data_IF_166344491599
#
_entry.id   IF_166344491599
#
_cell.length_a   1.000
_cell.length_b   1.000
_cell.length_c   1.000
_cell.angle_alpha   90.00
_cell.angle_beta   90.00
_cell.angle_gamma   90.00
#
_symmetry.space_group_name_H-M   'P 1'
#
loop_
_entity.id
_entity.type
_entity.pdbx_description
1 polymer ?
#
# COMPACT_ATOMS: atom_id res chain seq x y z
N UNK A 1 -11.15 -39.88 67.71
CA UNK A 1 -9.91 -39.27 67.72
C UNK A 1 -9.90 -38.36 66.39
N UNK A 2 -10.01 -37.24 65.96
CA UNK A 2 -9.57 -36.08 65.95
C UNK A 2 -8.05 -35.76 65.10
N UNK A 3 -7.39 -35.50 64.16
CA UNK A 3 -7.93 -34.04 63.57
C UNK A 3 -8.20 -34.30 61.92
N UNK A 4 -8.93 -32.86 61.52
CA UNK A 4 -8.38 -32.27 60.09
C UNK A 4 -6.76 -32.18 60.06
N UNK A 5 -6.81 -32.19 58.82
CA UNK A 5 -6.62 -30.17 58.02
C UNK A 5 -6.98 -30.64 56.28
N UNK A 6 -7.02 -29.30 56.19
CA UNK A 6 -7.54 -29.00 54.95
C UNK A 6 -6.69 -28.53 53.66
N UNK A 7 -6.96 -28.38 52.29
CA UNK A 7 -6.92 -27.38 50.89
C UNK A 7 -6.54 -28.18 50.45
N UNK A 8 -7.50 -28.41 49.04
CA UNK A 8 -8.37 -27.29 48.46
C UNK A 8 -7.60 -27.66 46.97
N UNK A 9 -8.63 -27.72 46.07
CA UNK A 9 -8.00 -27.36 44.08
C UNK A 9 -8.97 -27.97 43.60
N UNK A 10 -9.74 -26.76 42.99
CA UNK A 10 -10.86 -26.84 42.31
C UNK A 10 -10.73 -27.06 40.71
N UNK A 11 -11.46 -27.82 40.73
CA UNK A 11 -11.74 -28.56 39.11
C UNK A 11 -12.00 -27.26 38.32
N UNK A 12 -11.31 -26.70 37.44
CA UNK A 12 -11.64 -26.11 36.05
C UNK A 12 -12.61 -26.45 35.59
N UNK A 13 -13.86 -26.17 35.06
CA UNK A 13 -15.01 -26.13 34.24
C UNK A 13 -14.51 -25.27 33.09
N UNK A 14 -14.77 -26.18 32.40
CA UNK A 14 -14.59 -25.52 30.89
C UNK A 14 -15.97 -24.41 30.50
N UNK A 15 -16.24 -23.81 30.11
CA UNK A 15 -17.03 -23.25 29.55
C UNK A 15 -17.67 -23.33 28.28
N UNK A 16 -18.36 -24.22 27.61
CA UNK A 16 -19.46 -23.76 26.66
C UNK A 16 -18.74 -23.53 25.49
N UNK A 17 -18.82 -24.22 23.96
CA UNK A 17 -18.96 -23.02 22.87
C UNK A 17 -20.22 -22.43 23.04
N UNK A 18 -20.56 -21.58 23.01
CA UNK A 18 -21.65 -20.62 22.33
C UNK A 18 -21.61 -20.44 20.83
N UNK A 19 -22.62 -20.67 19.96
CA UNK A 19 -22.87 -20.47 18.47
C UNK A 19 -23.56 -19.01 19.00
N UNK A 20 -23.27 -18.17 18.16
CA UNK A 20 -23.97 -16.89 17.90
C UNK A 20 -23.82 -16.78 16.50
N UNK A 21 -25.02 -16.22 16.14
CA UNK A 21 -25.63 -16.26 14.75
C UNK A 21 -25.42 -14.71 14.00
N UNK A 22 -25.10 -14.95 12.86
CA UNK A 22 -25.43 -13.13 12.14
C UNK A 22 -26.09 -12.24 12.18
N UNK A 23 -25.23 -11.16 12.39
CA UNK A 23 -25.76 -9.33 12.51
C UNK A 23 -25.07 -8.92 13.52
N UNK A 24 -24.62 -8.13 13.66
CA UNK A 24 -23.34 -7.03 14.46
C UNK A 24 -21.91 -7.90 14.57
N UNK A 25 -21.43 -7.49 13.56
CA UNK A 25 -19.98 -7.52 14.10
C UNK A 25 -19.24 -6.09 14.90
N UNK A 26 -19.62 -6.30 15.93
CA UNK A 26 -19.05 -4.99 17.03
C UNK A 26 -17.49 -5.69 17.04
N UNK A 27 -16.89 -4.68 16.30
CA UNK A 27 -15.34 -4.47 16.05
C UNK A 27 -14.61 -4.34 17.65
N UNK A 28 -14.20 -5.68 18.04
CA UNK A 28 -13.55 -5.00 19.25
C UNK A 28 -11.96 -4.23 18.85
N UNK A 29 -12.46 -3.24 19.44
CA UNK A 29 -10.65 -2.55 19.50
C UNK A 29 -10.82 -0.99 18.58
N UNK A 30 -12.16 -0.89 18.20
CA UNK A 30 -12.16 0.71 17.88
C UNK A 30 -12.46 1.73 18.81
N UNK A 31 -11.50 2.57 19.64
CA UNK A 31 -11.42 3.62 20.20
C UNK A 31 -12.83 4.32 19.81
N UNK A 32 -13.50 4.32 21.09
CA UNK A 32 -14.60 5.83 20.66
C UNK A 32 -14.26 6.36 19.68
N UNK A 33 -14.06 6.38 18.54
CA UNK A 33 -13.99 7.35 17.81
C UNK A 33 -15.08 7.82 17.03
N UNK A 34 -14.64 9.28 17.54
CA UNK A 34 -15.21 10.32 16.64
C UNK A 34 -15.28 10.51 15.06
N UNK A 35 -15.98 10.29 14.52
CA UNK A 35 -15.41 10.41 12.61
C UNK A 35 -15.95 11.71 12.37
N UNK A 36 -15.08 12.58 11.89
CA UNK A 36 -15.22 13.89 11.09
C UNK A 36 -15.00 13.46 9.81
N UNK A 37 -16.56 13.58 9.11
CA UNK A 37 -15.99 13.64 7.49
C UNK A 37 -15.00 15.03 7.10
N UNK A 38 -13.83 14.61 5.91
CA UNK A 38 -12.89 15.44 5.80
C UNK A 38 -13.07 15.90 4.42
N UNK A 39 -13.46 14.75 3.41
CA UNK A 39 -13.62 14.45 2.03
C UNK A 39 -14.69 13.63 1.22
N UNK A 40 -14.29 13.03 0.54
CA UNK A 40 -14.48 12.24 -0.96
C UNK A 40 -13.52 11.56 -1.29
N UNK A 41 -13.70 10.12 -1.79
CA UNK A 41 -12.66 9.69 -2.87
C UNK A 41 -12.46 10.18 -4.10
N UNK A 42 -11.83 10.75 -4.57
CA UNK A 42 -11.98 11.21 -6.50
C UNK A 42 -11.28 9.94 -7.11
N UNK A 43 -9.81 9.70 -6.84
CA UNK A 43 -9.59 8.65 -7.89
C UNK A 43 -9.41 7.34 -6.87
N UNK A 44 -9.10 6.12 -7.42
CA UNK A 44 -8.96 4.72 -6.81
C UNK A 44 -8.13 3.82 -8.15
N UNK A 45 -6.85 3.70 -7.67
CA UNK A 45 -5.88 3.19 -8.12
C UNK A 45 -4.97 1.53 -8.07
N UNK A 46 -4.83 1.03 -8.61
CA UNK A 46 -4.12 -0.28 -8.40
C UNK A 46 -3.09 -0.80 -9.22
N UNK A 47 -2.24 -1.75 -9.27
CA UNK A 47 -0.82 -1.79 -10.05
C UNK A 47 -0.41 -3.03 -9.95
N UNK A 48 -1.49 -4.29 -10.76
CA UNK A 48 -0.79 -5.33 -10.19
C UNK A 48 0.55 -6.17 -10.29
N UNK A 49 1.22 -5.61 -11.11
CA UNK A 49 2.63 -5.63 -11.10
C UNK A 49 3.38 -4.49 -10.38
N UNK A 50 4.03 -4.41 -9.31
CA UNK A 50 5.50 -3.77 -8.73
C UNK A 50 5.73 -3.44 -10.25
N UNK A 51 5.79 -1.64 -9.88
CA UNK A 51 6.55 -0.41 -10.74
C UNK A 51 5.92 -0.74 -12.25
N UNK A 52 4.88 -1.58 -12.25
CA UNK A 52 4.23 -1.42 -13.15
C UNK A 52 3.13 -0.74 -13.49
N UNK A 53 1.82 -0.18 -14.76
CA UNK A 53 1.07 0.37 -14.92
C UNK A 53 0.25 0.38 -14.18
N UNK A 54 -0.18 1.44 -13.60
CA UNK A 54 -1.48 2.14 -12.49
C UNK A 54 -2.65 2.00 -13.49
N UNK A 55 -3.73 1.31 -12.83
CA UNK A 55 -5.12 1.39 -13.45
C UNK A 55 -5.79 1.67 -12.46
N UNK A 56 -6.95 2.35 -13.34
CA UNK A 56 -8.41 3.42 -11.96
C UNK A 56 -9.28 2.30 -12.55
N UNK A 57 -9.97 2.19 -11.36
CA UNK A 57 -11.24 1.52 -10.93
C UNK A 57 -12.12 2.40 -10.07
N UNK A 58 -13.18 2.13 -10.35
CA UNK A 58 -14.53 2.79 -9.71
C UNK A 58 -15.34 1.95 -8.66
N UNK A 59 -14.66 0.94 -8.25
CA UNK A 59 -15.24 0.46 -6.80
C UNK A 59 -13.79 -0.78 -6.90
N UNK A 60 -13.93 -1.01 -5.85
CA UNK A 60 -12.82 -1.75 -5.08
C UNK A 60 -13.24 -2.23 -3.76
N UNK A 61 -12.50 -3.64 -4.11
CA UNK A 61 -12.92 -4.31 -2.21
C UNK A 61 -11.13 -3.95 -1.34
N UNK A 62 -11.35 -3.36 -0.42
CA UNK A 62 -9.79 -3.10 0.45
C UNK A 62 -9.99 -4.53 1.19
N UNK A 63 -8.65 -5.15 1.27
CA UNK A 63 -8.28 -6.06 1.71
C UNK A 63 -6.87 -5.93 2.80
N UNK A 64 -6.81 -6.80 3.69
CA UNK A 64 -5.52 -7.06 4.27
C UNK A 64 -3.67 -6.64 3.48
N UNK A 65 -3.82 -6.60 2.22
CA UNK A 65 -2.96 -6.89 1.06
C UNK A 65 -2.78 -5.31 0.58
N UNK A 66 -3.80 -4.25 0.63
CA UNK A 66 -4.48 -3.84 -0.23
C UNK A 66 -5.31 -3.89 -1.06
N UNK A 67 -5.98 -3.31 -2.43
CA UNK A 67 -6.93 -3.10 -3.44
C UNK A 67 -7.34 -4.66 -4.10
N UNK A 68 -8.53 -5.12 -4.14
CA UNK A 68 -8.62 -6.14 -4.83
C UNK A 68 -9.57 -6.08 -5.46
N UNK A 69 -9.63 -6.53 -7.11
CA UNK A 69 -10.49 -5.83 -7.95
C UNK A 69 -10.79 -7.10 -8.17
N UNK A 70 -12.67 -7.77 -7.99
CA UNK A 70 -12.77 -9.42 -8.65
C UNK A 70 -13.94 -8.78 -9.46
N UNK A 71 -13.73 -9.44 -10.82
CA UNK A 71 -14.65 -9.59 -11.84
C UNK A 71 -15.32 -10.98 -12.05
N UNK A 72 -16.79 -11.42 -11.88
CA UNK A 72 -17.06 -12.33 -12.07
C UNK A 72 -16.52 -13.23 -13.53
N UNK A 73 -16.01 -14.41 -13.48
CA UNK A 73 -15.40 -15.10 -14.70
C UNK A 73 -13.77 -14.34 -15.24
N UNK A 74 -13.48 -13.92 -14.24
CA UNK A 74 -12.24 -13.47 -14.56
C UNK A 74 -11.03 -13.53 -13.01
N UNK A 75 -9.59 -13.87 -13.69
CA UNK A 75 -9.19 -13.64 -12.20
C UNK A 75 -8.62 -12.53 -11.64
N UNK A 76 -9.13 -12.43 -10.04
CA UNK A 76 -8.67 -11.32 -9.30
C UNK A 76 -7.37 -10.91 -9.08
N UNK A 77 -7.59 -9.65 -9.35
CA UNK A 77 -6.24 -8.97 -9.41
C UNK A 77 -6.22 -8.00 -8.27
N UNK A 78 -5.02 -8.25 -7.72
CA UNK A 78 -4.33 -7.13 -6.11
C UNK A 78 -3.72 -6.63 -6.57
N UNK A 79 -3.39 -5.51 -5.99
CA UNK A 79 -2.63 -4.62 -5.60
C UNK A 79 -0.87 -5.30 -5.49
N UNK A 80 0.05 -4.87 -6.31
CA UNK A 80 1.39 -5.25 -6.72
C UNK A 80 1.60 -7.29 -5.87
N UNK A 81 1.06 -7.89 -7.11
CA UNK A 81 0.52 -9.25 -6.60
C UNK A 81 1.89 -9.90 -7.23
N UNK A 82 2.50 -9.04 -8.52
CA UNK A 82 3.28 -9.32 -8.81
C UNK A 82 4.47 -8.90 -9.13
N UNK A 83 5.94 -9.31 -9.43
CA UNK A 83 6.80 -8.33 -9.04
C UNK A 83 8.01 -8.91 -10.30
N UNK A 84 8.77 -8.02 -10.61
CA UNK A 84 10.08 -8.74 -11.68
C UNK A 84 11.25 -8.94 -10.61
N UNK A 85 11.86 -9.82 -10.71
CA UNK A 85 12.94 -10.50 -10.56
C UNK A 85 13.93 -10.94 -11.72
N UNK A 86 15.69 -10.82 -10.80
CA UNK A 86 16.54 -11.49 -12.08
C UNK A 86 16.97 -13.06 -11.68
N UNK A 87 16.87 -13.85 -12.09
CA UNK A 87 17.12 -15.55 -12.24
C UNK A 87 18.44 -15.72 -11.31
N UNK A 88 19.54 -14.67 -11.97
CA UNK A 88 21.01 -15.20 -11.63
C UNK A 88 20.73 -14.96 -9.86
N UNK A 89 20.40 -13.67 -9.14
CA UNK A 89 20.61 -13.13 -8.10
C UNK A 89 19.10 -12.93 -7.22
N UNK A 90 18.66 -13.60 -7.86
CA UNK A 90 17.13 -13.39 -7.14
C UNK A 90 16.60 -12.00 -6.85
N UNK A 91 17.25 -11.01 -6.90
CA UNK A 91 16.80 -9.17 -6.68
C UNK A 91 15.65 -8.85 -7.48
N UNK A 92 14.63 -8.62 -6.71
CA UNK A 92 13.51 -7.40 -7.52
C UNK A 92 14.45 -6.80 -8.14
N UNK A 93 13.49 -6.56 -9.45
CA UNK A 93 14.18 -5.16 -10.32
C UNK A 93 12.36 -4.21 -10.49
N UNK A 94 12.93 -3.16 -10.35
CA UNK A 94 11.54 -1.92 -10.19
C UNK A 94 11.94 -0.64 -11.22
N UNK A 95 10.85 0.02 -11.24
CA UNK A 95 11.10 1.37 -12.31
C UNK A 95 12.27 2.16 -12.05
N UNK A 96 12.94 2.09 -11.11
CA UNK A 96 14.28 2.67 -10.31
C UNK A 96 15.40 2.06 -11.31
N UNK A 97 15.38 0.95 -12.21
CA UNK A 97 16.42 0.15 -12.78
C UNK A 97 15.47 0.55 -13.81
N UNK A 98 14.54 -0.25 -14.27
CA UNK A 98 14.00 0.02 -15.77
C UNK A 98 12.83 0.73 -15.76
N UNK A 99 13.10 2.24 -16.11
CA UNK A 99 11.46 3.42 -16.31
C UNK A 99 10.47 2.76 -16.89
N UNK A 100 10.86 2.13 -17.87
CA UNK A 100 9.69 1.72 -18.88
C UNK A 100 8.93 0.27 -18.58
N UNK A 101 9.67 0.16 -17.58
CA UNK A 101 8.68 -0.94 -16.34
C UNK A 101 7.04 -0.30 -16.45
N UNK A 102 7.35 1.01 -16.16
CA UNK A 102 5.40 1.60 -15.77
C UNK A 102 4.81 1.60 -17.00
N UNK A 103 5.30 1.33 -18.01
CA UNK A 103 4.56 0.91 -19.56
C UNK A 103 4.03 -0.06 -19.50
N UNK A 104 4.34 -1.42 -18.58
CA UNK A 104 3.79 -2.51 -18.65
C UNK A 104 2.50 -3.01 -17.98
N UNK A 105 1.48 -3.40 -18.56
CA UNK A 105 0.50 -3.04 -18.25
C UNK A 105 -0.27 -5.06 -18.15
N UNK A 106 -0.71 -4.77 -16.90
CA UNK A 106 -1.52 -6.95 -16.71
C UNK A 106 -2.32 -6.74 -16.13
N UNK A 107 -3.56 -7.44 -17.31
CA UNK A 107 -4.61 -7.24 -16.86
C UNK A 107 -5.25 -9.18 -17.08
N UNK A 108 -6.28 -9.84 -16.33
CA UNK A 108 -6.84 -10.72 -16.73
C UNK A 108 -7.58 -11.09 -17.69
N UNK A 109 -7.45 -12.28 -18.09
CA UNK A 109 -7.96 -12.55 -19.49
C UNK A 109 -9.02 -13.53 -19.13
N UNK A 110 -9.11 -14.43 -18.29
CA UNK A 110 -10.08 -15.66 -18.01
C UNK A 110 -9.91 -15.57 -16.33
N UNK A 111 -10.91 -16.74 -15.98
CA UNK A 111 -10.94 -17.28 -14.44
C UNK A 111 -9.37 -17.90 -13.96
N UNK A 112 -8.37 -17.65 -15.07
CA UNK A 112 -6.75 -18.81 -14.41
C UNK A 112 -5.52 -17.56 -15.37
N UNK A 113 -5.99 -17.13 -16.53
CA UNK A 113 -4.84 -16.44 -17.20
C UNK A 113 -5.05 -14.85 -16.94
N UNK A 114 -3.60 -14.62 -16.83
CA UNK A 114 -3.54 -12.61 -17.38
C UNK A 114 -2.58 -12.75 -18.60
N UNK A 115 -2.68 -11.67 -19.12
CA UNK A 115 -2.10 -10.93 -20.05
C UNK A 115 -0.93 -9.95 -19.67
N UNK A 116 0.31 -9.73 -20.30
CA UNK A 116 1.45 -8.78 -20.30
C UNK A 116 1.22 -8.44 -21.69
N UNK A 117 1.05 -6.38 -21.52
CA UNK A 117 0.83 -5.84 -23.00
C UNK A 117 1.45 -4.19 -22.52
N UNK A 118 2.26 -3.65 -23.94
CA UNK A 118 3.07 -2.52 -23.49
C UNK A 118 2.92 -2.06 -25.09
N UNK A 119 3.03 -0.78 -25.52
CA UNK A 119 2.80 -0.21 -26.80
C UNK A 119 4.65 -0.92 -26.90
N UNK A 120 4.09 -1.40 -28.55
CA UNK A 120 5.39 -1.53 -29.83
C UNK A 120 5.82 -3.28 -29.04
N UNK A 121 5.25 -3.99 -28.57
CA UNK A 121 5.12 -5.86 -28.02
C UNK A 121 3.93 -6.23 -28.37
N UNK A 122 4.16 -7.63 -28.96
CA UNK A 122 2.95 -8.39 -28.92
C UNK A 122 2.52 -8.85 -27.23
N UNK A 123 1.58 -8.53 -26.91
CA UNK A 123 0.82 -9.23 -25.72
C UNK A 123 1.46 -10.48 -25.44
N UNK A 124 1.41 -10.87 -24.19
CA UNK A 124 1.60 -12.07 -24.05
C UNK A 124 0.38 -12.89 -22.87
N UNK A 125 -0.53 -13.52 -23.20
CA UNK A 125 -1.05 -14.35 -21.97
C UNK A 125 -0.31 -15.80 -21.84
N UNK A 126 -0.67 -15.98 -20.50
CA UNK A 126 -0.26 -16.94 -19.64
C UNK A 126 -0.91 -17.18 -18.28
N UNK A 127 -0.49 -18.32 -18.06
CA UNK A 127 -1.32 -18.90 -16.83
C UNK A 127 -0.92 -18.84 -15.55
N UNK A 128 -1.79 -18.04 -14.75
CA UNK A 128 -1.05 -18.06 -13.08
C UNK A 128 -0.56 -19.03 -12.34
N UNK A 129 0.44 -19.22 -11.90
CA UNK A 129 0.55 -20.50 -11.33
C UNK A 129 -0.17 -20.62 -9.64
N UNK A 130 -0.77 -22.02 -9.92
CA UNK A 130 -1.36 -23.13 -8.89
C UNK A 130 -0.71 -22.49 -7.63
N UNK A 131 -1.77 -22.08 -6.30
CA UNK A 131 -1.04 -21.74 -5.17
C UNK A 131 -0.97 -22.94 -3.99
N UNK A 132 0.09 -24.45 -4.45
CA UNK A 132 -0.01 -25.19 -4.16
C UNK A 132 0.93 -25.08 -2.67
N UNK A 133 0.25 -25.94 -1.42
CA UNK A 133 0.61 -25.44 0.02
C UNK A 133 1.91 -26.52 0.17
N UNK A 134 2.16 -27.11 -0.33
CA UNK A 134 3.38 -27.61 -0.62
C UNK A 134 4.55 -27.27 -1.59
N UNK A 135 4.94 -25.89 -1.43
CA UNK A 135 5.88 -25.79 -2.43
C UNK A 135 6.86 -26.09 -2.33
N UNK A 136 7.72 -26.90 -2.99
CA UNK A 136 8.93 -26.99 -3.93
C UNK A 136 9.05 -26.46 -4.82
N UNK A 137 8.36 -25.34 -5.21
CA UNK A 137 8.19 -24.34 -6.37
C UNK A 137 8.54 -22.74 -5.66
N UNK A 138 8.34 -22.58 -4.96
CA UNK A 138 8.84 -21.08 -4.21
C UNK A 138 9.94 -20.68 -4.17
N UNK A 139 9.71 -19.56 -5.00
CA UNK A 139 11.64 -19.18 -5.29
C UNK A 139 11.41 -17.67 -4.02
N UNK A 140 12.75 -17.82 -3.67
CA UNK A 140 12.54 -16.52 -2.12
C UNK A 140 13.66 -15.46 -3.05
N UNK A 141 12.68 -14.11 -2.89
CA UNK A 141 13.68 -13.20 -3.90
C UNK A 141 14.22 -11.91 -2.80
N UNK A 142 15.05 -11.30 -3.32
CA UNK A 142 15.51 -10.51 -1.74
C UNK A 142 14.73 -9.38 -2.35
N UNK A 143 14.03 -8.00 -1.64
CA UNK A 143 14.15 -7.00 -1.56
C UNK A 143 14.63 -5.77 -0.78
N UNK A 144 13.43 -4.97 -0.22
CA UNK A 144 14.44 -3.80 -0.01
C UNK A 144 15.42 -4.32 1.27
N UNK A 145 17.08 -3.33 1.38
CA UNK A 145 17.68 -4.02 2.49
C UNK A 145 17.97 -5.47 3.24
N UNK A 146 17.64 -6.40 2.01
CA UNK A 146 17.86 -8.05 2.31
C UNK A 146 16.52 -8.31 2.95
N UNK A 147 15.56 -7.91 2.81
CA UNK A 147 13.80 -8.41 3.03
C UNK A 147 13.57 -9.58 1.98
N UNK A 148 13.73 -10.75 2.56
CA UNK A 148 12.90 -12.42 1.81
C UNK A 148 11.18 -12.00 1.50
N UNK A 149 11.43 -12.50 0.27
CA UNK A 149 10.01 -12.34 -0.19
C UNK A 149 10.07 -13.75 -0.70
N UNK A 150 8.58 -14.43 -0.37
CA UNK A 150 8.93 -15.82 -1.50
C UNK A 150 7.44 -15.45 -2.27
N UNK A 151 8.06 -16.10 -3.62
CA UNK A 151 7.32 -15.94 -4.89
C UNK A 151 7.26 -16.97 -5.80
N UNK A 152 5.68 -17.12 -6.90
CA UNK A 152 5.80 -18.38 -8.25
C UNK A 152 6.48 -17.86 -8.76
N UNK A 153 7.26 -18.53 -9.81
CA UNK A 153 7.45 -18.00 -11.36
C UNK A 153 6.60 -18.20 -12.35
N UNK A 154 6.11 -17.43 -12.88
CA UNK A 154 5.43 -17.04 -13.78
C UNK A 154 5.53 -18.64 -15.33
N UNK A 155 6.98 -18.56 -15.52
CA UNK A 155 6.87 -19.58 -16.89
C UNK A 155 7.80 -18.55 -17.60
N UNK A 156 8.60 -19.34 -18.60
CA UNK A 156 9.58 -18.72 -19.86
C UNK A 156 8.65 -17.68 -20.55
N UNK A 157 7.70 -17.71 -20.80
CA UNK A 157 6.77 -16.95 -21.63
C UNK A 157 6.91 -15.35 -21.22
N UNK A 158 6.27 -15.75 -20.03
CA UNK A 158 6.53 -14.00 -19.39
C UNK A 158 7.79 -13.32 -19.23
N UNK A 159 8.75 -13.99 -18.62
CA UNK A 159 9.57 -14.05 -18.61
C UNK A 159 10.96 -13.43 -20.00
N UNK A 160 10.83 -13.96 -20.80
CA UNK A 160 11.24 -13.84 -22.23
C UNK A 160 10.74 -12.18 -22.43
N UNK A 161 9.18 -12.72 -22.70
CA UNK A 161 8.69 -11.15 -22.83
C UNK A 161 9.16 -9.93 -22.26
N UNK A 162 9.21 -10.11 -20.67
CA UNK A 162 9.50 -8.82 -19.71
C UNK A 162 10.89 -8.74 -20.11
N UNK A 163 12.19 -9.65 -19.73
CA UNK A 163 12.97 -9.35 -20.45
C UNK A 163 13.56 -8.57 -22.14
N UNK A 164 12.75 -9.03 -23.25
CA UNK A 164 13.10 -8.29 -23.89
C UNK A 164 12.73 -7.17 -24.33
N UNK A 165 11.42 -6.58 -23.73
CA UNK A 165 10.72 -5.71 -23.31
C UNK A 165 11.88 -4.18 -22.70
N UNK A 166 12.46 -4.88 -21.55
CA UNK A 166 13.31 -3.97 -20.54
C UNK A 166 14.15 -3.59 -20.77
N UNK A 167 14.99 -4.44 -21.34
CA UNK A 167 16.51 -4.71 -21.99
C UNK A 167 16.68 -4.73 -23.26
N UNK A 168 15.90 -5.64 -24.67
CA UNK A 168 15.98 -5.47 -25.41
C UNK A 168 16.58 -6.56 -26.39
N UNK A 169 16.93 -7.64 -24.58
CA UNK A 169 17.62 -9.26 -24.83
C UNK A 169 16.58 -10.18 -23.59
N UNK A 170 17.38 -11.67 -23.90
CA UNK A 170 16.77 -12.42 -22.88
C UNK A 170 17.45 -12.26 -21.72
N UNK A 171 17.56 -10.92 -20.92
CA UNK A 171 18.44 -10.99 -19.77
C UNK A 171 18.44 -11.56 -18.62
N UNK A 172 17.03 -13.03 -18.75
CA UNK A 172 17.16 -13.53 -16.99
C UNK A 172 15.72 -12.50 -16.59
N UNK A 173 15.42 -12.23 -16.85
CA UNK A 173 14.32 -11.42 -16.12
C UNK A 173 13.17 -11.76 -15.52
N UNK A 174 12.46 -12.47 -14.63
CA UNK A 174 11.56 -13.38 -14.87
C UNK A 174 10.25 -12.42 -13.77
N UNK A 175 9.06 -13.51 -13.98
CA UNK A 175 7.91 -12.60 -13.01
C UNK A 175 7.44 -13.39 -11.62
N UNK A 176 7.94 -12.93 -10.97
CA UNK A 176 6.87 -13.74 -10.03
C UNK A 176 5.74 -13.45 -9.43
N UNK A 177 4.97 -14.18 -8.83
CA UNK A 177 3.48 -14.19 -8.12
C UNK A 177 3.40 -14.39 -6.87
N UNK A 178 2.94 -13.36 -5.95
CA UNK A 178 2.89 -13.95 -4.70
C UNK A 178 2.16 -15.18 -4.30
N UNK A 179 2.62 -15.64 -2.89
CA UNK A 179 1.94 -16.65 -2.15
C UNK A 179 0.68 -15.90 -1.14
N UNK A 180 0.92 -14.96 -0.99
CA UNK A 180 -0.27 -14.24 -0.09
C UNK A 180 0.28 -14.04 1.25
N UNK A 181 1.92 -14.51 1.86
CA UNK A 181 2.49 -14.40 2.96
C UNK A 181 2.69 -13.21 3.79
N UNK A 182 2.15 -13.14 4.97
CA UNK A 182 2.52 -11.75 5.80
C UNK A 182 4.46 -11.69 6.03
N UNK A 183 4.20 -10.01 5.50
CA UNK A 183 6.02 -9.75 5.49
C UNK A 183 5.78 -9.67 7.24
N UNK A 184 7.30 -10.13 7.82
CA UNK A 184 8.10 -9.48 9.13
C UNK A 184 8.62 -8.45 9.03
N UNK A 185 8.17 -7.01 9.57
CA UNK A 185 8.91 -6.01 9.23
C UNK A 185 9.55 -6.05 11.03
N UNK A 186 9.01 -6.61 11.75
CA UNK A 186 9.11 -6.27 13.35
C UNK A 186 10.79 -6.88 13.85
N UNK A 187 11.00 -7.92 12.56
CA UNK A 187 12.12 -9.21 12.90
C UNK A 187 12.73 -9.22 11.79
N UNK A 188 13.33 -8.24 11.19
CA UNK A 188 14.38 -7.83 9.90
C UNK A 188 14.71 -7.02 9.72
N UNK A 189 15.28 -6.75 8.40
CA UNK A 189 15.88 -5.63 7.99
C UNK A 189 14.58 -4.08 7.99
N UNK A 190 13.79 -4.23 8.53
CA UNK A 190 12.79 -3.21 8.36
C UNK A 190 12.93 -3.21 9.92
N UNK A 191 13.14 -3.84 11.30
CA UNK A 191 13.02 -3.27 12.38
C UNK A 191 13.58 -1.99 12.86
N UNK A 192 14.90 -1.47 12.30
CA UNK A 192 15.19 -0.12 12.98
C UNK A 192 13.95 1.63 12.34
N UNK A 193 12.53 0.57 11.64
CA UNK A 193 11.88 1.67 10.92
C UNK A 193 10.86 1.33 11.83
N UNK A 194 10.50 0.48 12.84
CA UNK A 194 9.86 -0.06 13.34
C UNK A 194 9.72 0.79 14.49
N UNK A 195 11.36 0.95 15.27
CA UNK A 195 11.56 1.79 16.16
C UNK A 195 11.40 3.61 15.72
N UNK A 196 11.83 3.98 14.77
CA UNK A 196 11.31 5.34 14.42
C UNK A 196 9.64 5.40 14.50
N UNK A 197 9.15 4.92 13.56
CA UNK A 197 7.98 4.67 13.28
C UNK A 197 7.05 3.47 14.46
N UNK A 198 6.46 4.18 15.19
CA UNK A 198 6.24 2.99 16.51
C UNK A 198 4.89 2.79 16.05
N UNK A 199 4.21 3.17 14.80
CA UNK A 199 2.40 2.61 14.79
C UNK A 199 2.71 1.55 13.68
N UNK A 200 4.01 1.25 12.38
CA UNK A 200 4.13 0.45 12.10
C UNK A 200 4.21 -0.75 12.27
N UNK A 201 3.69 -2.14 11.96
CA UNK A 201 3.00 -3.38 12.26
C UNK A 201 3.12 -4.36 11.20
N UNK A 202 3.27 -5.74 11.37
CA UNK A 202 3.35 -6.99 10.07
C UNK A 202 1.86 -6.54 9.46
N UNK A 203 1.02 -6.20 10.08
CA UNK A 203 -0.22 -6.29 9.43
C UNK A 203 -0.51 -5.60 8.40
N UNK A 204 0.32 -4.32 8.48
CA UNK A 204 0.27 -3.06 7.83
C UNK A 204 0.50 -3.11 6.47
N UNK A 205 1.41 -4.30 6.36
CA UNK A 205 1.74 -4.68 4.89
C UNK A 205 1.24 -5.35 3.72
N UNK A 206 1.26 -5.26 2.36
CA UNK A 206 1.06 -5.34 1.70
C UNK A 206 1.72 -6.27 1.12
N UNK A 207 1.38 -6.87 -0.71
CA UNK A 207 2.13 -7.81 -0.95
C UNK A 207 3.34 -7.03 -1.35
N UNK A 208 3.84 -7.61 -2.93
CA UNK A 208 5.29 -6.82 -3.32
C UNK A 208 5.08 -4.71 -3.36
N UNK A 209 4.37 -4.51 -2.51
CA UNK A 209 4.20 -3.13 -2.24
C UNK A 209 5.71 -2.49 -1.45
N UNK A 210 5.83 -1.35 -1.83
CA UNK A 210 7.48 -0.92 -0.57
C UNK A 210 7.24 -1.38 0.84
N UNK A 211 6.25 -0.88 1.64
CA UNK A 211 5.96 -1.48 2.70
C UNK A 211 4.21 -1.68 3.08
N UNK A 212 3.44 -0.98 2.92
CA UNK A 212 1.82 -1.10 3.53
C UNK A 212 1.00 -1.54 2.25
N UNK A 213 -0.13 -1.79 2.59
CA UNK A 213 -1.40 -2.12 1.70
C UNK A 213 -1.49 -0.85 1.07
N UNK A 214 -1.89 0.33 1.29
CA UNK A 214 -2.38 1.16 0.63
C UNK A 214 -0.73 2.61 0.38
N UNK A 215 -1.17 3.34 0.18
CA UNK A 215 -0.65 4.76 -0.44
C UNK A 215 -1.83 5.80 -0.21
N UNK A 216 -2.00 6.76 0.27
CA UNK A 216 -3.30 7.59 0.35
C UNK A 216 -2.73 8.71 0.07
N UNK A 217 -3.43 9.94 -0.51
CA UNK A 217 -2.53 11.47 -0.82
C UNK A 217 -4.18 12.29 -1.04
N UNK A 218 -4.11 13.54 -0.92
CA UNK A 218 -4.92 14.40 -1.30
C UNK A 218 -5.03 15.14 -2.67
N UNK A 219 -5.97 15.79 -3.53
CA UNK A 219 -5.62 16.32 -4.57
C UNK A 219 -4.99 17.76 -4.48
N UNK A 220 -4.93 18.21 -3.18
CA UNK A 220 -5.08 19.88 -2.98
C UNK A 220 -3.59 19.42 -2.71
N UNK A 221 -2.78 18.33 -1.96
CA UNK A 221 -1.81 18.45 -2.12
C UNK A 221 -0.96 18.47 -3.27
N UNK A 222 -1.23 17.67 -4.01
CA UNK A 222 -0.81 17.71 -5.57
C UNK A 222 -0.98 19.14 -6.48
N UNK A 223 -1.91 19.58 -6.71
CA UNK A 223 -2.19 21.15 -6.93
C UNK A 223 -1.25 22.24 -6.16
N UNK A 224 -0.91 22.13 -4.58
CA UNK A 224 0.15 22.84 -3.95
C UNK A 224 1.24 22.56 -4.73
N UNK A 225 1.43 21.01 -4.99
CA UNK A 225 3.30 20.62 -5.69
C UNK A 225 3.04 21.72 -7.18
N UNK A 226 1.69 20.92 -7.96
CA UNK A 226 2.03 21.35 -9.28
C UNK A 226 1.75 23.13 -9.63
N UNK A 227 0.97 24.22 -8.19
CA UNK A 227 1.36 25.57 -8.79
C UNK A 227 2.86 26.04 -8.75
N UNK A 228 3.62 25.05 -8.09
CA UNK A 228 5.31 25.83 -8.42
C UNK A 228 5.99 24.77 -9.31
N UNK A 229 5.18 23.86 -10.19
CA UNK A 229 5.80 23.32 -11.43
C UNK A 229 5.57 23.88 -12.44
N UNK A 230 6.85 24.02 -13.83
CA UNK A 230 6.30 24.63 -14.69
C UNK A 230 6.07 23.27 -15.69
N UNK A 231 6.02 22.59 -15.85
CA UNK A 231 5.27 21.63 -16.00
C UNK A 231 4.66 20.68 -14.99
N UNK A 232 2.61 20.77 -14.81
CA UNK A 232 1.87 20.04 -13.82
C UNK A 232 2.31 18.37 -13.96
N UNK A 233 2.03 17.82 -13.11
CA UNK A 233 2.23 16.18 -12.63
C UNK A 233 1.15 15.80 -12.83
N UNK A 234 0.93 14.82 -12.89
CA UNK A 234 -0.46 13.84 -13.05
C UNK A 234 -0.28 13.27 -11.34
N UNK A 235 -1.20 12.66 -10.64
CA UNK A 235 -1.48 12.03 -9.28
C UNK A 235 -0.85 10.87 -9.85
N UNK A 236 -1.33 9.71 -10.75
CA UNK A 236 -0.60 8.87 -11.46
C UNK A 236 0.99 8.48 -11.14
N UNK A 237 1.93 9.78 -11.34
CA UNK A 237 3.24 9.62 -11.03
C UNK A 237 3.46 9.48 -9.67
N UNK A 238 2.86 10.01 -8.23
CA UNK A 238 2.72 9.16 -6.86
C UNK A 238 2.67 8.23 -7.03
N UNK A 239 2.06 7.54 -7.67
CA UNK A 239 1.45 5.90 -7.39
C UNK A 239 0.73 5.26 -6.32
N UNK A 240 -0.64 6.70 -5.72
CA UNK A 240 -1.54 6.30 -5.18
C UNK A 240 -2.06 5.17 -5.04
N UNK A 241 -2.97 4.81 -4.31
CA UNK A 241 -4.16 3.90 -3.89
C UNK A 241 -5.35 4.60 -3.97
N UNK A 242 -5.50 5.73 -3.25
CA UNK A 242 -6.50 6.02 -3.22
C UNK A 242 -6.29 7.60 -2.77
N UNK A 243 -6.94 8.36 -4.11
CA UNK A 243 -6.85 10.01 -4.13
C UNK A 243 -8.40 10.59 -3.17
N UNK A 244 -7.99 11.85 -2.41
CA UNK A 244 -8.98 11.80 -1.33
C UNK A 244 -9.34 13.54 -1.45
N UNK A 245 -10.71 14.27 -1.58
CA UNK A 245 -10.54 15.52 -1.86
C UNK A 245 -10.09 15.93 0.00
N UNK A 246 -9.68 16.85 -0.07
CA UNK A 246 -9.65 17.82 1.17
C UNK A 246 -9.60 19.00 1.27
N UNK A 247 -9.45 19.65 2.83
CA UNK A 247 -9.58 20.96 2.47
C UNK A 247 -8.59 21.83 2.56
N UNK A 248 -7.70 21.20 2.84
CA UNK A 248 -6.27 22.02 2.44
C UNK A 248 -5.12 20.82 2.00
N UNK A 249 -4.10 21.62 1.47
CA UNK A 249 -2.77 20.81 1.18
C UNK A 249 -2.22 19.86 2.41
N UNK A 250 -1.69 18.63 2.26
CA UNK A 250 -1.30 18.08 2.94
C UNK A 250 -1.98 17.60 4.67
N UNK A 251 -3.11 17.60 4.33
CA UNK A 251 -4.02 17.66 5.45
C UNK A 251 -4.11 16.14 5.70
N UNK A 252 -3.49 15.13 5.30
CA UNK A 252 -3.62 13.95 5.24
C UNK A 252 -2.45 13.09 6.03
N UNK A 253 -1.44 14.17 6.12
CA UNK A 253 0.02 14.17 7.32
C UNK A 253 -0.78 13.68 8.63
N UNK A 254 -1.78 14.35 8.98
CA UNK A 254 -2.20 14.59 10.49
C UNK A 254 -3.18 13.61 10.51
N UNK A 255 -3.80 13.06 9.52
CA UNK A 255 -4.94 11.70 9.91
C UNK A 255 -4.70 10.64 10.54
N UNK A 256 -4.64 9.82 11.97
CA UNK A 256 -4.39 8.95 12.03
C UNK A 256 -4.82 7.39 11.82
N UNK A 257 -6.68 7.86 11.88
CA UNK A 257 -7.28 6.78 11.11
C UNK A 257 -8.52 7.41 10.49
N UNK A 258 -8.17 6.99 9.32
CA UNK A 258 -9.17 7.02 8.27
C UNK A 258 -10.20 5.59 7.36
N UNK A 259 -11.44 6.29 7.99
CA UNK A 259 -12.76 5.52 7.18
C UNK A 259 -13.22 5.54 6.21
N UNK A 260 -13.34 5.43 5.62
CA UNK A 260 -14.14 5.54 3.73
C UNK A 260 -15.17 4.57 3.45
N UNK A 261 -16.01 5.15 3.50
CA UNK A 261 -17.49 4.44 2.84
C UNK A 261 -17.98 4.81 4.16
N UNK A 262 -18.88 3.29 4.05
CA UNK A 262 -19.88 3.18 4.92
C UNK A 262 -18.65 1.94 6.23
N UNK A 263 -17.94 1.44 5.91
CA UNK A 263 -16.71 0.44 6.59
C UNK A 263 -15.26 0.25 6.83
N UNK A 264 -14.79 0.61 5.61
CA UNK A 264 -13.47 -0.16 5.28
C UNK A 264 -12.30 1.44 6.38
N UNK A 265 -11.73 0.87 6.97
CA UNK A 265 -10.63 1.64 7.78
C UNK A 265 -9.54 1.52 7.49
N UNK A 266 -8.50 2.59 7.55
CA UNK A 266 -7.52 1.92 6.96
C UNK A 266 -6.61 3.37 8.34
N UNK A 267 -5.57 2.45 8.69
CA UNK A 267 -4.50 3.81 9.84
C UNK A 267 -3.07 3.88 8.80
N UNK A 268 -3.01 5.13 8.96
CA UNK A 268 -1.67 6.14 8.76
C UNK A 268 -0.47 5.66 9.38
N UNK A 269 0.56 4.86 8.90
CA UNK A 269 1.40 4.51 10.15
C UNK A 269 2.82 4.97 9.41
N UNK A 270 3.14 5.92 8.43
CA UNK A 270 4.39 6.47 7.87
C UNK A 270 3.76 7.65 7.13
N UNK A 271 4.74 9.06 7.11
CA UNK A 271 4.97 9.46 5.81
C UNK A 271 5.30 8.70 4.54
N UNK A 272 4.85 8.83 3.68
CA UNK A 272 5.63 8.42 2.08
C UNK A 272 6.66 9.19 1.79
N UNK A 273 7.89 8.65 1.94
CA UNK A 273 9.16 9.32 0.99
C UNK A 273 9.11 9.34 -0.33
N UNK A 274 9.48 10.46 -0.49
CA UNK A 274 9.48 10.23 -2.06
C UNK A 274 11.01 10.32 -3.00
N UNK A 275 10.72 9.11 -3.97
CA UNK A 275 12.20 9.12 -4.75
C UNK A 275 11.86 8.34 -5.62
N UNK A 276 13.23 9.03 -6.71
CA UNK A 276 13.27 8.44 -7.98
C UNK A 276 12.15 8.60 -9.01
N UNK A 277 11.12 7.35 -8.27
CA UNK A 277 10.05 7.10 -9.16
C UNK A 277 9.30 8.44 -9.52
N UNK A 278 8.66 9.12 -8.71
CA UNK A 278 8.33 10.59 -9.34
C UNK A 278 8.50 11.44 -10.63
N UNK A 279 10.06 10.31 -10.72
CA UNK A 279 10.83 11.59 -11.92
C UNK A 279 10.26 10.63 -13.65
N UNK A 280 9.53 9.16 -13.25
CA UNK A 280 9.22 8.90 -14.68
C UNK A 280 7.67 9.19 -14.93
N UNK A 281 7.38 9.75 -15.95
CA UNK A 281 6.28 10.11 -16.89
C UNK A 281 5.72 8.64 -17.09
N UNK A 282 4.86 8.58 -16.15
CA UNK A 282 3.72 7.27 -16.28
C UNK A 282 3.04 7.03 -17.91
N UNK A 283 2.62 7.87 -18.74
CA UNK A 283 2.74 7.42 -20.31
C UNK A 283 3.55 7.53 -20.90
N UNK A 284 4.51 8.00 -20.54
CA UNK A 284 5.85 7.72 -22.01
C UNK A 284 6.96 6.75 -21.35
N UNK A 285 6.94 6.64 -19.90
CA UNK A 285 8.20 5.72 -19.08
C UNK A 285 9.47 6.44 -19.08
N UNK A 286 9.50 8.22 -19.95
CA UNK A 286 10.62 8.57 -20.13
C UNK A 286 10.99 9.28 -18.79
N UNK A 287 11.99 9.77 -18.42
CA UNK A 287 12.47 10.20 -17.05
C UNK A 287 13.17 11.62 -17.23
N UNK A 288 12.70 12.22 -16.29
CA UNK A 288 13.26 13.80 -15.92
C UNK A 288 14.18 13.88 -15.42
N UNK A 289 15.64 15.03 -15.35
CA UNK A 289 16.39 15.02 -14.63
C UNK A 289 16.47 14.99 -13.26
N UNK A 290 15.00 16.16 -12.62
CA UNK A 290 14.95 16.77 -11.44
C UNK A 290 13.88 16.77 -10.81
N UNK A 291 12.72 16.86 -11.61
CA UNK A 291 11.41 17.46 -11.35
C UNK A 291 10.35 16.15 -11.24
N UNK A 292 9.06 16.18 -10.43
CA UNK A 292 9.32 17.20 -9.51
C UNK A 292 9.93 17.01 -8.23
N UNK A 293 10.64 15.84 -8.65
CA UNK A 293 11.43 15.58 -6.73
C UNK A 293 12.13 16.85 -6.56
N UNK A 294 12.76 17.77 -7.02
CA UNK A 294 13.45 18.81 -6.46
C UNK A 294 12.89 19.87 -6.22
N UNK A 295 11.88 20.06 -6.70
CA UNK A 295 10.50 21.21 -6.75
C UNK A 295 10.29 20.95 -4.97
N UNK A 296 9.50 19.27 -5.34
CA UNK A 296 8.82 19.16 -3.71
C UNK A 296 9.77 19.26 -2.77
N UNK A 297 11.23 18.62 -2.83
CA UNK A 297 12.14 18.71 -2.27
C UNK A 297 12.81 20.60 -1.30
N UNK A 298 12.29 21.04 -1.82
CA UNK A 298 12.69 22.98 -1.60
C UNK A 298 11.44 23.02 -0.64
N UNK A 299 10.53 22.62 -0.09
CA UNK A 299 9.26 22.54 0.58
C UNK A 299 8.92 21.62 1.52
N UNK A 300 9.17 20.22 0.93
CA UNK A 300 8.81 19.51 1.68
C UNK A 300 9.80 18.12 2.06
N UNK A 301 10.92 18.53 2.26
CA UNK A 301 11.74 17.99 2.99
C UNK A 301 11.85 17.33 4.30
N UNK A 302 12.57 15.95 4.40
CA UNK A 302 12.13 15.59 5.85
C UNK A 302 13.01 16.28 6.84
N UNK A 303 12.69 17.06 7.95
CA UNK A 303 13.53 17.87 8.96
C UNK A 303 13.83 17.13 10.46
N UNK A 304 12.53 16.05 10.61
CA UNK A 304 13.11 15.02 11.92
C UNK A 304 13.94 14.27 12.04
N UNK A 305 14.89 14.36 12.74
CA UNK A 305 16.63 13.91 12.87
C UNK A 305 16.26 12.14 12.94
N UNK A 306 15.18 11.63 13.53
CA UNK A 306 15.15 10.55 13.88
C UNK A 306 14.35 10.25 12.07
N UNK A 307 13.23 10.02 11.95
CA UNK A 307 13.13 10.45 10.67
C UNK A 307 13.96 10.36 9.49
N UNK A 308 14.95 11.34 9.49
CA UNK A 308 16.28 11.56 8.31
C UNK A 308 16.77 9.62 8.88
N UNK A 309 17.36 9.74 9.87
CA UNK A 309 18.03 8.45 10.35
C UNK A 309 17.47 6.99 9.70
N UNK A 310 16.44 7.05 8.94
CA UNK A 310 15.87 5.43 8.48
C UNK A 310 15.57 5.70 6.72
N UNK A 311 15.12 7.20 6.39
CA UNK A 311 14.32 7.59 5.13
C UNK A 311 15.40 8.48 4.26
N UNK A 312 16.71 9.05 5.24
CA UNK A 312 17.44 9.96 4.31
C UNK A 312 16.20 11.64 4.15
N UNK A 313 16.79 12.42 4.01
CA UNK A 313 16.28 13.69 3.55
C UNK A 313 15.19 13.88 2.62
N UNK A 314 14.72 12.77 1.97
CA UNK A 314 13.67 12.55 0.94
C UNK A 314 12.31 13.21 1.68
N UNK A 315 12.13 14.25 0.39
CA UNK A 315 10.93 15.13 0.87
C UNK A 315 9.35 13.74 0.86
N UNK A 316 8.53 14.13 1.69
CA UNK A 316 7.27 13.57 1.84
C UNK A 316 6.32 14.02 1.15
N UNK A 317 5.36 13.58 0.62
CA UNK A 317 3.75 13.73 0.15
C UNK A 317 3.16 12.43 0.30
N UNK A 318 1.85 12.78 0.76
CA UNK A 318 0.88 11.26 0.94
C UNK A 318 1.38 10.80 2.00
N UNK A 319 0.78 9.45 2.52
CA UNK A 319 0.91 8.50 4.22
C UNK A 319 1.18 7.36 3.15
N UNK A 320 1.29 6.79 3.87
CA UNK A 320 1.31 4.90 4.07
C UNK A 320 0.23 4.67 4.99
N UNK A 321 -0.52 3.47 4.34
CA UNK A 321 -1.66 2.99 5.46
C UNK A 321 -1.77 2.10 5.41
N UNK A 322 -1.99 1.30 6.73
CA UNK A 322 -2.15 -0.65 6.79
C UNK A 322 -3.89 -0.36 6.82
N UNK A 323 -3.97 -1.59 6.67
CA UNK A 323 -5.64 -2.17 6.37
C UNK A 323 -5.75 -2.40 8.01
N UNK A 324 -7.08 -2.38 8.43
CA UNK A 324 -7.58 -2.16 10.06
C UNK A 324 -8.73 -3.09 9.87
N UNK A 325 -10.10 -2.01 8.78
CA UNK A 325 -11.18 -2.95 8.30
C UNK A 325 -11.32 -2.77 7.40
N UNK A 326 -11.31 -4.35 6.82
CA UNK A 326 -11.69 -4.59 5.17
C UNK A 326 -13.63 -4.33 4.86
N UNK A 327 -13.56 -4.15 3.69
CA UNK A 327 -14.80 -3.46 2.74
C UNK A 327 -14.68 -2.90 1.44
N UNK A 328 -16.04 -2.82 1.08
CA UNK A 328 -16.10 -2.19 -0.21
C UNK A 328 -15.77 -0.51 -0.18
N UNK A 329 -15.17 -0.25 -1.50
CA UNK A 329 -14.30 1.83 -1.36
C UNK A 329 -14.73 1.99 -2.54
N UNK A 330 -15.56 3.07 -2.91
CA UNK A 330 -16.19 3.68 -4.71
C UNK A 330 -15.75 5.16 -4.70
N UNK A 331 -15.90 5.06 -5.63
CA UNK A 331 -15.24 6.90 -6.36
C UNK A 331 -16.64 7.63 -4.99
N UNK A 332 -16.36 8.54 -5.31
CA UNK A 332 -17.61 9.63 -4.51
C UNK A 332 -17.72 9.10 -2.81
N UNK A 333 -17.53 8.01 -1.88
CA UNK A 333 -17.35 7.85 -1.22
C UNK A 333 -17.11 8.71 0.01
N UNK A 334 -17.85 9.14 1.09
CA UNK A 334 -17.60 9.87 1.86
C UNK A 334 -16.32 9.42 3.15
N UNK A 335 -15.26 10.14 2.89
CA UNK A 335 -13.88 10.11 4.16
C UNK A 335 -14.13 10.55 5.59
N UNK A 336 -13.85 10.21 6.20
CA UNK A 336 -13.89 10.57 7.52
C UNK A 336 -12.52 10.68 8.15
N UNK A 337 -12.13 11.05 9.28
CA UNK A 337 -11.33 10.90 10.14
C UNK A 337 -11.03 10.73 11.53
N UNK A 338 -10.82 9.86 12.49
CA UNK A 338 -10.59 10.39 13.82
C UNK A 338 -9.71 11.81 13.92
N UNK A 339 -10.92 12.32 14.97
CA UNK A 339 -10.18 13.55 15.88
C UNK A 339 -10.11 13.09 17.48
N UNK A 340 -8.84 12.85 18.12
CA UNK A 340 -8.59 12.98 19.66
C UNK A 340 -9.37 13.75 20.28
N UNK A 341 -10.12 13.56 21.23
CA UNK A 341 -10.95 14.47 22.32
C UNK A 341 -9.99 15.43 22.66
N UNK A 342 -9.06 15.18 22.75
CA UNK A 342 -8.03 16.57 23.40
C UNK A 342 -7.82 18.05 22.30
N UNK A 343 -8.02 17.57 21.38
CA UNK A 343 -8.00 18.87 19.99
C UNK A 343 -9.37 19.67 20.40
N UNK A 344 -10.09 19.47 21.12
CA UNK A 344 -11.09 20.34 21.30
C UNK A 344 -11.17 21.89 21.82
N UNK A 345 -10.62 21.84 22.39
CA UNK A 345 -9.78 23.04 23.46
C UNK A 345 -9.03 23.96 22.94
N UNK A 346 -8.14 23.64 21.46
CA UNK A 346 -7.84 24.51 20.92
C UNK A 346 -8.29 25.33 20.00
N UNK A 347 -9.42 25.04 19.32
CA UNK A 347 -10.78 25.98 18.88
C UNK A 347 -10.99 27.27 19.84
N UNK A 348 -11.10 26.90 20.85
CA UNK A 348 -12.05 27.53 21.80
C UNK A 348 -11.03 29.16 22.70
N UNK A 349 -10.18 28.74 22.22
CA UNK A 349 -9.13 29.98 22.71
C UNK A 349 -8.83 31.31 21.79
N UNK A 350 -9.35 31.70 20.31
CA UNK A 350 -8.81 32.48 19.63
C UNK A 350 -10.04 33.43 18.88
N UNK A 351 -11.59 33.16 19.97
CA UNK A 351 -11.94 34.08 19.66
C UNK A 351 -12.63 35.41 20.55
N UNK A 352 -12.18 35.38 21.72
CA UNK A 352 -12.53 36.45 23.00
C UNK A 352 -11.13 37.23 23.18
N UNK A 353 -10.44 38.34 22.30
CA UNK A 353 -9.99 39.36 22.98
C UNK A 353 -9.51 40.38 22.16
N UNK A 354 -11.14 40.98 21.67
CA UNK A 354 -10.97 42.33 21.09
C UNK A 354 -11.94 42.70 21.16
N UNK A 355 -12.03 43.57 22.88
CA UNK A 355 -12.77 44.53 23.34
C UNK A 355 -12.49 45.16 24.95
N UNK A 356 -11.10 45.92 24.76
CA UNK A 356 -11.68 46.69 26.10
C UNK A 356 -10.54 47.68 25.72
#
# INVERSE_FOLDING_TARGET
MSYETSNGCEKKIEPEKKKIEENGETVSDIPKLKWVKVGRVEELYYYPLKSGRGKTVTECKFTEFGISVEKNGLFTLRDRMFLVYNDETYKFQTGRQYPTMILVSLSAVDEYKVKLEAVGMPSVVFRVPEKSEKSSAAIECTMWWGEPVKCIDCGPEPAEWLSRFLTGTNSGLRLGYSLTDRRQLTNGPWERFCKVYNTLRDEDTGLFSDITSYMLMTSQSLDKLNERLETPVPTLQFRPNIVVSGEKPFVEDNWEWIKIGDRAIIRNVKPCPRCKMIKIDPQTGETTKEEPLKTLKSFREQTNPDKISVDGSAPIMGIYCGSYVTGRVKLGDDVFVHVPADNENSKISNEDTSKI
#
